data_IF_597496969608
#
_entry.id   IF_597496969608
#
_cell.length_a   1.000
_cell.length_b   1.000
_cell.length_c   1.000
_cell.angle_alpha   90.00
_cell.angle_beta   90.00
_cell.angle_gamma   90.00
#
_symmetry.space_group_name_H-M   'P 1'
#
loop_
_entity.id
_entity.type
_entity.pdbx_description
1 polymer ?
#
# COMPACT_ATOMS: atom_id res chain seq x y z
N UNK A 1 1.19 -3.73 -32.75
CA UNK A 1 -0.78 -3.63 -32.95
C UNK A 1 -0.90 -1.57 -32.79
N UNK A 2 -2.06 -1.63 -33.34
CA UNK A 2 -2.44 -0.52 -32.78
C UNK A 2 -3.34 -0.09 -31.94
N UNK A 3 -3.34 0.93 -31.23
CA UNK A 3 -4.39 1.33 -29.93
C UNK A 3 -5.67 1.03 -29.96
N UNK A 4 -6.29 0.50 -29.19
CA UNK A 4 -7.90 0.88 -29.55
C UNK A 4 -8.34 1.83 -29.46
N UNK A 5 -7.78 3.11 -29.12
CA UNK A 5 -8.66 4.41 -28.72
C UNK A 5 -8.29 5.84 -30.02
N UNK A 6 -6.81 4.97 -30.77
CA UNK A 6 -6.25 6.22 -31.39
C UNK A 6 -5.25 5.53 -32.43
N UNK A 7 -4.24 5.95 -33.78
CA UNK A 7 -3.63 5.56 -34.48
C UNK A 7 -2.32 4.76 -34.12
N UNK A 8 -2.29 5.38 -32.84
CA UNK A 8 -0.95 5.37 -32.30
C UNK A 8 -0.37 3.65 -31.92
N UNK A 9 0.79 3.38 -31.86
CA UNK A 9 1.24 2.43 -31.58
C UNK A 9 0.49 1.56 -30.48
N UNK A 10 0.25 0.58 -30.02
CA UNK A 10 -0.29 0.15 -28.69
C UNK A 10 1.46 -0.11 -27.91
N UNK A 11 1.55 -0.21 -26.68
CA UNK A 11 2.44 -0.28 -25.96
C UNK A 11 2.06 -1.55 -25.12
N UNK A 12 0.61 -2.04 -24.71
CA UNK A 12 -0.08 -2.62 -23.62
C UNK A 12 -0.99 -3.60 -24.10
N UNK A 13 -1.12 -4.87 -23.71
CA UNK A 13 -2.51 -5.46 -24.14
C UNK A 13 -3.50 -5.46 -22.56
N UNK A 14 -3.99 -4.67 -22.40
CA UNK A 14 -4.82 -5.46 -21.05
C UNK A 14 -6.03 -6.35 -21.52
N UNK A 15 -5.59 -7.33 -21.19
CA UNK A 15 -6.06 -8.77 -21.74
C UNK A 15 -7.70 -9.01 -20.72
N UNK A 16 -7.32 -8.04 -20.08
CA UNK A 16 -8.85 -8.27 -18.87
C UNK A 16 -9.84 -7.55 -19.25
N UNK A 17 -9.87 -6.60 -20.78
CA UNK A 17 -10.93 -6.14 -21.15
C UNK A 17 -10.64 -5.89 -22.56
N UNK A 18 -9.59 -6.57 -23.17
CA UNK A 18 -8.99 -6.82 -24.63
C UNK A 18 -8.84 -5.46 -25.26
N UNK A 19 -8.69 -4.57 -24.60
CA UNK A 19 -7.97 -3.13 -25.15
C UNK A 19 -6.53 -3.12 -25.12
N UNK A 20 -5.86 -2.49 -26.64
CA UNK A 20 -4.90 -2.65 -26.92
C UNK A 20 -4.54 -0.88 -26.34
N UNK A 21 -3.44 -0.53 -25.57
CA UNK A 21 -3.31 1.07 -25.14
C UNK A 21 -1.33 1.14 -25.73
N UNK A 22 -1.59 2.60 -25.95
CA UNK A 22 -0.01 3.33 -26.50
C UNK A 22 -0.27 3.98 -24.84
N UNK A 23 0.86 4.16 -24.80
CA UNK A 23 1.53 5.03 -23.46
C UNK A 23 0.78 6.01 -22.95
N UNK A 24 0.04 7.27 -23.89
CA UNK A 24 -0.84 8.00 -23.43
C UNK A 24 -2.15 7.63 -23.08
N UNK A 25 -3.09 6.38 -24.32
CA UNK A 25 -3.95 5.85 -23.12
C UNK A 25 -3.77 4.92 -21.66
N UNK A 26 -2.58 4.26 -21.92
CA UNK A 26 -2.99 3.66 -20.70
C UNK A 26 -2.47 4.46 -19.77
N UNK A 27 -1.60 5.52 -19.51
CA UNK A 27 -1.58 6.95 -18.46
C UNK A 27 -2.85 7.71 -18.30
N UNK A 28 -3.57 8.07 -19.19
CA UNK A 28 -5.05 8.31 -18.88
C UNK A 28 -6.05 7.47 -18.52
N UNK A 29 -5.65 6.14 -19.04
CA UNK A 29 -6.54 4.63 -17.82
C UNK A 29 -6.71 4.87 -16.95
N UNK A 30 -4.92 4.60 -16.33
CA UNK A 30 -4.50 4.88 -14.94
C UNK A 30 -4.82 5.93 -14.08
N UNK A 31 -5.05 7.29 -14.70
CA UNK A 31 -5.09 8.18 -13.54
C UNK A 31 -6.83 8.35 -13.20
N UNK A 32 -7.20 7.90 -14.39
CA UNK A 32 -8.58 7.79 -14.43
C UNK A 32 -9.07 6.87 -13.09
N UNK A 33 -8.52 5.70 -12.78
CA UNK A 33 -8.36 4.54 -12.14
C UNK A 33 -8.30 5.49 -10.78
N UNK A 34 -6.85 6.44 -11.10
CA UNK A 34 -6.53 6.37 -9.09
C UNK A 34 -7.56 7.52 -8.82
N UNK A 35 -7.86 8.41 -9.63
CA UNK A 35 -8.80 9.66 -9.77
C UNK A 35 -10.32 8.98 -9.05
N UNK A 36 -10.53 7.91 -9.61
CA UNK A 36 -11.84 7.19 -9.20
C UNK A 36 -11.66 6.56 -7.55
N UNK A 37 -10.74 6.22 -7.36
CA UNK A 37 -10.92 5.40 -5.98
C UNK A 37 -10.47 6.34 -5.00
N UNK A 38 -9.59 7.46 -5.47
CA UNK A 38 -9.20 8.33 -4.77
C UNK A 38 -10.65 9.79 -3.91
N UNK A 39 -11.90 9.32 -5.11
CA UNK A 39 -13.08 10.23 -4.47
C UNK A 39 -14.10 9.11 -3.90
N UNK A 40 -13.85 8.02 -4.04
CA UNK A 40 -14.83 6.83 -3.60
C UNK A 40 -14.11 6.48 -1.97
N UNK A 41 -12.40 7.35 -1.78
CA UNK A 41 -12.17 6.94 -0.44
C UNK A 41 -11.73 8.01 0.09
N UNK A 42 -11.81 9.25 0.14
CA UNK A 42 -11.19 10.42 0.60
C UNK A 42 -12.30 11.52 0.59
N UNK A 43 -12.94 11.77 2.17
CA UNK A 43 -13.82 12.89 2.12
C UNK A 43 -13.19 14.93 1.67
N UNK A 44 -14.06 14.80 0.76
CA UNK A 44 -13.31 16.22 0.95
C UNK A 44 -14.24 17.45 1.20
N UNK A 45 -15.14 16.90 1.66
CA UNK A 45 -16.91 17.89 2.34
C UNK A 45 -15.89 18.83 3.51
N UNK A 46 -15.02 18.45 4.39
CA UNK A 46 -14.11 18.83 5.90
C UNK A 46 -13.16 19.95 5.36
N UNK A 47 -13.47 20.77 4.52
CA UNK A 47 -12.23 21.73 4.40
C UNK A 47 -10.98 21.52 4.14
N UNK A 48 -9.55 21.70 4.15
CA UNK A 48 -8.33 20.96 3.51
C UNK A 48 -8.07 19.47 4.55
N UNK A 49 -7.46 18.79 3.33
CA UNK A 49 -7.45 17.82 3.67
C UNK A 49 -5.86 17.03 3.30
N UNK A 50 -5.15 16.32 4.71
CA UNK A 50 -4.08 16.19 4.49
C UNK A 50 -4.01 14.50 4.38
N UNK A 51 -2.78 14.41 3.35
CA UNK A 51 -2.42 13.09 3.25
C UNK A 51 -1.17 12.60 2.97
N UNK A 52 -0.54 11.58 3.93
CA UNK A 52 0.51 11.22 4.08
C UNK A 52 0.90 10.07 2.80
N UNK A 53 1.91 9.75 2.40
CA UNK A 53 2.26 8.68 1.47
C UNK A 53 3.45 8.16 1.76
N UNK A 54 3.26 6.51 2.43
CA UNK A 54 4.34 5.63 3.13
C UNK A 54 4.88 5.42 1.91
N UNK A 55 5.95 6.15 1.89
CA UNK A 55 6.93 5.52 0.83
C UNK A 55 8.13 4.95 0.64
N UNK A 56 8.31 3.52 -0.06
CA UNK A 56 9.54 2.95 0.74
C UNK A 56 10.68 3.01 -0.47
N UNK A 57 10.24 3.88 -1.52
CA UNK A 57 11.02 4.12 -3.16
C UNK A 57 10.90 2.50 -3.88
N UNK A 58 10.13 1.72 -3.82
CA UNK A 58 10.22 0.54 -4.85
C UNK A 58 8.53 1.27 -5.30
N UNK A 59 8.62 0.47 -6.52
CA UNK A 59 7.82 1.31 -8.01
C UNK A 59 6.49 1.67 -7.43
N UNK A 60 5.41 1.00 -6.56
CA UNK A 60 4.26 1.15 -6.23
C UNK A 60 3.83 2.31 -5.44
N UNK A 61 4.53 2.58 -4.76
CA UNK A 61 5.19 4.21 -3.41
C UNK A 61 4.92 4.93 -4.62
N UNK A 62 6.13 4.54 -4.90
CA UNK A 62 6.88 6.11 -5.76
C UNK A 62 5.92 6.52 -6.59
N UNK A 63 5.20 5.23 -7.35
CA UNK A 63 3.79 5.56 -8.51
C UNK A 63 2.40 6.18 -7.76
N UNK A 64 2.09 5.99 -6.34
CA UNK A 64 1.16 6.20 -5.64
C UNK A 64 1.78 7.83 -5.32
N UNK A 65 2.80 8.23 -4.65
CA UNK A 65 3.43 9.37 -4.62
C UNK A 65 3.35 10.59 -5.09
N UNK A 66 3.78 10.07 -6.71
CA UNK A 66 3.72 10.41 -8.30
C UNK A 66 1.99 10.78 -8.53
N UNK A 67 1.33 9.82 -8.47
CA UNK A 67 0.05 10.19 -9.20
C UNK A 67 -0.44 11.70 -8.24
N UNK A 68 -0.08 10.86 -6.70
CA UNK A 68 -1.29 11.56 -5.97
C UNK A 68 -0.97 13.63 -6.01
N UNK A 69 0.51 13.54 -6.28
CA UNK A 69 1.27 14.90 -6.61
C UNK A 69 0.84 15.45 -7.60
N UNK A 70 0.66 14.28 -9.03
CA UNK A 70 -0.20 15.19 -10.40
C UNK A 70 -1.37 15.61 -10.10
N UNK A 71 -2.18 14.61 -9.71
CA UNK A 71 -4.11 14.96 -9.52
C UNK A 71 -4.38 15.97 -8.32
N UNK A 72 -3.03 16.72 -7.30
CA UNK A 72 -3.28 17.09 -6.32
C UNK A 72 -2.67 19.17 -6.29
N UNK A 73 -1.95 18.74 -7.69
CA UNK A 73 -0.68 19.85 -7.30
C UNK A 73 -1.29 21.26 -7.67
N UNK A 74 -2.39 21.01 -8.41
CA UNK A 74 -3.23 23.01 -8.14
C UNK A 74 -4.21 22.48 -7.15
N UNK A 75 -4.44 22.15 -6.38
CA UNK A 75 -5.66 22.28 -5.51
C UNK A 75 -5.24 22.79 -3.92
N UNK A 76 -5.73 23.69 -3.80
CA UNK A 76 -5.06 24.28 -2.65
C UNK A 76 -5.57 23.82 -1.18
N UNK A 77 -6.39 22.75 -1.59
CA UNK A 77 -7.51 22.10 -0.20
C UNK A 77 -7.01 20.83 0.32
N UNK A 78 -5.90 20.53 -0.55
CA UNK A 78 -5.19 19.11 -0.26
C UNK A 78 -3.66 19.64 -0.42
N UNK A 79 -2.96 19.39 1.09
CA UNK A 79 -2.03 19.15 1.07
C UNK A 79 -1.16 17.32 1.13
N UNK A 80 0.20 17.41 0.90
CA UNK A 80 0.92 16.02 0.76
C UNK A 80 2.48 16.44 1.92
N UNK A 81 1.94 15.53 2.19
CA UNK A 81 3.90 14.63 3.04
C UNK A 81 3.89 13.08 2.25
N UNK A 82 5.34 13.03 2.96
CA UNK A 82 5.78 11.39 2.80
C UNK A 82 7.00 11.29 3.34
N UNK A 83 6.31 10.18 4.33
CA UNK A 83 7.24 9.37 5.46
C UNK A 83 8.11 7.78 4.68
N UNK A 84 9.20 7.79 4.69
CA UNK A 84 9.75 6.08 4.80
C UNK A 84 9.89 5.64 6.26
N UNK A 85 9.97 4.11 6.23
CA UNK A 85 9.96 3.49 7.05
C UNK A 85 11.20 2.77 6.87
N UNK A 86 12.27 2.99 7.74
CA UNK A 86 13.14 1.65 7.41
C UNK A 86 13.73 0.61 8.86
N UNK A 87 13.51 -0.67 8.44
CA UNK A 87 13.79 -1.34 8.96
C UNK A 87 14.87 -1.85 9.21
N UNK A 88 15.78 -1.54 9.47
CA UNK A 88 17.27 -2.01 8.97
C UNK A 88 17.80 -3.27 8.58
N UNK A 89 17.20 -3.23 7.54
CA UNK A 89 17.96 -4.56 6.74
C UNK A 89 19.25 -4.34 5.82
N UNK A 90 20.01 -4.68 6.35
CA UNK A 90 21.63 -4.11 5.31
C UNK A 90 21.40 -4.53 3.90
N UNK A 91 22.16 -3.59 2.76
CA UNK A 91 21.72 -3.93 1.47
C UNK A 91 20.77 -3.90 0.75
N UNK A 92 19.53 -3.51 1.54
CA UNK A 92 18.07 -3.82 1.04
C UNK A 92 17.36 -2.64 0.53
N UNK A 93 17.54 -1.41 2.12
CA UNK A 93 16.95 -0.20 2.05
C UNK A 93 17.61 0.53 1.93
N UNK A 94 18.92 0.76 1.31
CA UNK A 94 19.97 1.87 1.08
C UNK A 94 19.17 2.75 -0.11
N UNK A 95 19.05 1.66 -1.07
CA UNK A 95 18.56 2.61 -2.41
C UNK A 95 17.15 2.66 -2.70
N UNK A 96 15.82 2.04 -1.58
CA UNK A 96 14.71 2.58 -1.79
C UNK A 96 14.58 3.79 -1.02
N UNK A 97 15.44 4.29 -0.16
CA UNK A 97 15.53 5.16 1.16
C UNK A 97 15.89 6.39 -0.30
N UNK A 98 17.44 6.11 -0.47
CA UNK A 98 17.51 7.23 -2.17
C UNK A 98 16.69 7.67 -2.71
N UNK A 99 16.04 6.40 -3.55
CA UNK A 99 14.76 6.65 -4.21
C UNK A 99 13.44 7.50 -3.89
N UNK A 100 13.19 7.33 -2.83
CA UNK A 100 12.35 8.02 -1.69
C UNK A 100 12.33 9.30 -1.97
N UNK A 101 13.56 9.46 -1.16
CA UNK A 101 14.06 10.99 -0.73
C UNK A 101 14.06 12.08 -2.11
N UNK A 102 15.03 11.27 -3.28
CA UNK A 102 14.74 11.93 -4.40
C UNK A 102 13.94 12.61 -5.05
N UNK A 103 12.71 11.36 -5.10
CA UNK A 103 11.47 12.02 -5.90
C UNK A 103 10.64 13.00 -4.98
N UNK A 104 10.52 12.68 -3.69
CA UNK A 104 10.47 13.95 -2.85
C UNK A 104 10.88 14.90 -2.99
N UNK A 105 12.21 14.99 -3.00
CA UNK A 105 12.82 16.31 -3.10
C UNK A 105 12.64 16.70 -4.54
N UNK A 106 12.28 16.23 -5.69
CA UNK A 106 12.07 16.83 -7.00
C UNK A 106 10.46 17.00 -7.25
N UNK A 107 9.86 16.78 -6.29
CA UNK A 107 8.33 17.23 -6.26
C UNK A 107 7.85 17.78 -5.50
N UNK A 108 8.64 18.62 -4.40
CA UNK A 108 8.71 19.16 -3.64
C UNK A 108 7.83 19.06 -2.56
N UNK A 109 8.05 17.81 -2.05
CA UNK A 109 6.81 17.15 -1.06
C UNK A 109 7.88 17.48 0.22
N UNK A 110 7.27 17.38 1.87
CA UNK A 110 8.02 17.39 2.55
C UNK A 110 7.96 15.79 3.31
N UNK A 111 9.54 15.09 3.06
CA UNK A 111 9.21 13.90 3.30
C UNK A 111 10.41 13.76 4.76
N UNK A 112 9.76 12.62 5.92
CA UNK A 112 10.52 12.23 7.03
C UNK A 112 10.88 10.38 7.11
N UNK A 113 12.02 10.33 7.49
CA UNK A 113 12.61 8.86 7.86
C UNK A 113 12.09 8.79 9.70
N UNK A 114 11.66 7.41 9.56
CA UNK A 114 11.49 6.77 11.02
C UNK A 114 11.87 5.43 11.05
N UNK A 115 13.03 5.30 12.07
CA UNK A 115 13.51 3.88 11.56
C UNK A 115 12.71 2.51 12.84
N UNK A 116 13.08 1.35 12.70
CA UNK A 116 12.84 0.55 13.90
C UNK A 116 14.02 0.77 14.65
N UNK A 117 15.21 0.91 14.74
CA UNK A 117 15.91 1.34 15.73
C UNK A 117 16.10 2.12 17.02
N UNK A 118 15.43 3.25 15.79
CA UNK A 118 15.18 4.63 16.78
C UNK A 118 13.59 4.49 17.40
N UNK A 119 12.88 3.43 17.22
CA UNK A 119 11.85 2.78 18.26
C UNK A 119 11.57 1.92 18.87
N UNK A 120 12.45 1.24 18.32
CA UNK A 120 12.38 -0.43 19.08
C UNK A 120 13.62 -0.56 19.04
N UNK A 121 14.70 0.65 19.59
CA UNK A 121 15.94 -0.17 19.57
C UNK A 121 16.63 -1.44 19.28
N UNK A 122 15.86 -1.97 17.83
CA UNK A 122 16.18 -2.87 17.44
C UNK A 122 16.05 -2.66 15.60
N UNK A 123 16.68 -3.75 14.93
CA UNK A 123 16.68 -3.86 13.16
C UNK A 123 15.90 -5.14 13.29
N UNK A 124 15.59 -5.20 11.83
CA UNK A 124 15.11 -6.45 11.16
C UNK A 124 15.95 -7.95 11.18
N UNK A 125 17.17 -7.21 11.15
CA UNK A 125 18.49 -8.23 11.15
C UNK A 125 18.87 -8.35 12.43
N UNK A 126 18.59 -7.89 13.23
CA UNK A 126 18.82 -7.95 14.73
C UNK A 126 17.88 -9.41 15.45
N UNK A 127 16.35 -8.85 15.25
CA UNK A 127 15.48 -9.57 15.22
C UNK A 127 15.29 -11.06 14.80
N UNK A 128 16.11 -11.07 13.63
CA UNK A 128 16.51 -12.48 12.67
C UNK A 128 17.43 -13.62 13.20
N UNK A 129 18.50 -12.21 13.43
CA UNK A 129 19.55 -12.88 14.09
C UNK A 129 19.31 -13.76 15.50
N UNK A 130 18.65 -12.69 16.19
CA UNK A 130 18.46 -13.50 17.62
C UNK A 130 17.50 -14.33 17.74
N UNK A 131 16.13 -14.85 16.63
CA UNK A 131 15.34 -15.54 16.28
C UNK A 131 15.68 -15.97 15.66
N UNK A 132 16.69 -17.27 14.57
CA UNK A 132 16.55 -17.94 13.31
C UNK A 132 15.29 -18.30 13.03
N UNK A 133 14.26 -18.86 13.83
CA UNK A 133 13.10 -19.79 13.78
C UNK A 133 12.17 -18.89 13.28
N UNK A 134 12.23 -17.55 13.90
CA UNK A 134 11.06 -16.67 13.45
C UNK A 134 11.02 -16.08 12.16
N UNK A 135 9.26 -15.83 11.51
CA UNK A 135 9.18 -15.77 10.27
C UNK A 135 9.22 -14.23 10.04
N UNK A 136 10.14 -14.28 9.84
CA UNK A 136 10.77 -12.26 9.43
C UNK A 136 9.24 -11.46 9.28
N UNK A 137 8.24 -11.65 8.58
CA UNK A 137 7.18 -11.00 7.88
C UNK A 137 6.28 -10.72 9.09
N UNK A 138 5.93 -11.94 10.04
CA UNK A 138 5.58 -11.69 10.99
C UNK A 138 5.84 -10.74 12.79
N UNK A 139 6.79 -10.40 12.31
CA UNK A 139 7.22 -9.45 13.08
C UNK A 139 7.79 -7.82 12.16
N UNK A 140 7.79 -7.89 11.42
CA UNK A 140 8.01 -6.81 10.21
C UNK A 140 6.67 -6.00 10.10
N UNK A 141 5.56 -7.02 9.67
CA UNK A 141 4.19 -6.21 9.44
C UNK A 141 3.78 -5.43 10.31
N UNK A 142 3.85 -5.99 11.73
CA UNK A 142 3.32 -5.11 12.82
C UNK A 142 4.19 -4.03 13.45
N UNK A 143 4.91 -4.25 13.29
CA UNK A 143 6.13 -2.87 13.65
C UNK A 143 6.02 -1.91 12.32
N UNK A 144 5.96 -1.82 11.24
CA UNK A 144 5.63 -1.51 10.47
C UNK A 144 4.15 -0.51 10.10
N UNK A 145 3.04 -1.32 10.48
CA UNK A 145 2.05 -0.61 10.76
C UNK A 145 1.94 0.33 12.17
N UNK A 146 2.75 -0.48 13.33
CA UNK A 146 2.71 0.85 14.11
C UNK A 146 3.70 2.26 13.52
N UNK A 147 4.34 2.10 12.62
CA UNK A 147 5.29 3.24 12.81
C UNK A 147 4.50 4.10 11.95
N UNK A 148 3.74 3.45 10.75
CA UNK A 148 3.19 3.86 9.38
C UNK A 148 1.72 5.05 10.90
N UNK A 149 1.49 4.84 11.65
CA UNK A 149 0.65 5.31 12.39
C UNK A 149 0.86 6.56 13.45
N UNK A 150 1.98 5.76 13.41
CA UNK A 150 2.47 6.58 14.75
C UNK A 150 3.15 8.00 13.68
N UNK A 151 3.70 7.92 12.34
CA UNK A 151 4.29 8.98 11.46
C UNK A 151 3.41 9.49 10.92
N UNK A 152 2.15 9.06 10.80
CA UNK A 152 1.05 9.90 10.14
C UNK A 152 0.18 10.56 10.99
N UNK A 153 0.13 10.21 12.66
CA UNK A 153 -0.18 10.82 13.37
C UNK A 153 0.65 12.20 13.56
N UNK A 154 1.93 12.07 13.69
CA UNK A 154 3.05 13.41 13.46
C UNK A 154 2.86 14.11 12.79
N UNK A 155 2.43 14.01 11.30
CA UNK A 155 2.42 14.40 10.51
C UNK A 155 0.58 15.24 10.06
N UNK A 156 0.35 15.13 11.30
CA UNK A 156 -1.16 15.24 11.53
C UNK A 156 -1.94 14.99 10.44
N UNK A 157 -1.86 13.86 9.52
CA UNK A 157 -2.60 13.48 8.64
C UNK A 157 -4.02 13.07 8.83
N UNK A 158 -4.77 13.40 7.74
CA UNK A 158 -6.18 12.64 8.12
C UNK A 158 -6.45 11.35 7.10
N UNK A 159 -5.09 10.82 6.00
CA UNK A 159 -5.18 10.22 5.63
C UNK A 159 -3.66 9.47 5.84
N UNK A 160 -3.48 8.20 5.44
CA UNK A 160 -2.36 7.45 4.68
C UNK A 160 -2.07 6.74 3.62
N UNK A 161 -1.84 6.99 2.54
CA UNK A 161 -1.56 6.35 1.12
C UNK A 161 -0.55 4.89 1.15
N UNK A 162 -1.61 4.45 0.82
CA UNK A 162 -0.37 3.31 0.66
C UNK A 162 -0.61 2.88 -1.03
N UNK A 163 0.55 2.32 -1.44
CA UNK A 163 1.10 1.74 -2.48
C UNK A 163 0.59 0.00 -2.91
N UNK A 164 -0.76 -0.07 -2.73
CA UNK A 164 -1.06 -1.59 -2.52
C UNK A 164 -2.03 -1.62 -4.42
N UNK A 165 -1.29 -2.07 -5.23
CA UNK A 165 -2.04 -2.64 -6.41
C UNK A 165 -2.82 -3.53 -6.50
N UNK A 166 -3.85 -3.86 -7.45
CA UNK A 166 -4.55 -4.73 -7.59
C UNK A 166 -4.31 -6.38 -7.33
N UNK A 167 -2.92 -6.64 -7.42
CA UNK A 167 -2.45 -8.04 -7.76
C UNK A 167 -1.92 -8.24 -6.16
N UNK A 168 -1.55 -7.34 -5.30
CA UNK A 168 -1.66 -7.29 -3.94
C UNK A 168 -2.63 -7.25 -3.30
N UNK A 169 -3.51 -6.40 -3.76
CA UNK A 169 -4.83 -6.83 -2.96
C UNK A 169 -5.35 -8.06 -2.87
N UNK A 170 -5.93 -8.57 -3.97
CA UNK A 170 -6.10 -9.83 -4.24
C UNK A 170 -5.22 -10.72 -3.74
N UNK A 171 -4.05 -11.05 -4.01
CA UNK A 171 -3.41 -11.79 -3.12
C UNK A 171 -3.78 -11.92 -1.54
N UNK A 172 -3.84 -10.82 -0.99
CA UNK A 172 -4.24 -10.28 0.53
C UNK A 172 -6.11 -11.25 0.66
N UNK A 173 -6.79 -10.87 0.20
CA UNK A 173 -8.06 -11.50 0.12
C UNK A 173 -8.04 -12.83 -0.23
N UNK A 174 -7.17 -13.50 -1.26
CA UNK A 174 -7.18 -14.84 -0.61
C UNK A 174 -6.15 -15.72 -0.21
N UNK A 175 -5.61 -14.65 0.94
CA UNK A 175 -4.37 -14.87 2.09
C UNK A 175 -5.77 -15.23 3.10
N UNK A 176 -6.48 -14.13 3.40
CA UNK A 176 -7.40 -14.59 4.46
C UNK A 176 -8.88 -15.19 4.32
N UNK A 177 -9.12 -15.55 3.02
CA UNK A 177 -10.19 -16.19 2.94
C UNK A 177 -9.56 -17.68 2.87
N UNK A 178 -8.21 -18.26 2.71
CA UNK A 178 -7.68 -19.29 2.70
C UNK A 178 -7.50 -19.68 4.49
N UNK A 179 -7.46 -18.71 5.09
CA UNK A 179 -6.96 -18.99 6.67
C UNK A 179 -8.51 -18.78 7.87
N UNK A 180 -9.09 -18.77 6.73
CA UNK A 180 -10.70 -18.19 7.12
C UNK A 180 -10.96 -17.07 8.57
N UNK A 181 -10.11 -15.86 7.77
CA UNK A 181 -9.82 -14.89 8.58
C UNK A 181 -10.66 -13.84 8.60
N UNK A 182 -11.80 -14.02 8.93
CA UNK A 182 -12.80 -12.97 8.93
C UNK A 182 -12.60 -11.40 9.42
N UNK A 183 -11.94 -11.33 10.49
CA UNK A 183 -11.84 -10.27 11.43
C UNK A 183 -10.60 -9.69 10.18
N UNK A 184 -9.64 -10.41 9.84
CA UNK A 184 -8.84 -9.29 8.76
C UNK A 184 -9.02 -9.12 7.50
N UNK A 185 -9.85 -10.07 7.23
CA UNK A 185 -10.55 -9.65 6.13
C UNK A 185 -11.58 -8.47 6.19
N UNK A 186 -12.57 -8.20 7.32
CA UNK A 186 -12.86 -6.70 7.39
C UNK A 186 -12.03 -5.65 7.96
N UNK A 187 -10.77 -5.76 8.57
CA UNK A 187 -9.64 -4.37 8.56
C UNK A 187 -8.99 -4.28 7.47
N UNK A 188 -9.27 -4.99 6.14
CA UNK A 188 -8.14 -4.61 4.99
C UNK A 188 -8.51 -3.05 4.96
N UNK A 189 -7.45 -2.13 4.34
CA UNK A 189 -7.73 -1.27 3.57
C UNK A 189 -8.32 -1.13 2.44
N UNK A 190 -9.04 0.19 2.21
CA UNK A 190 -9.07 0.99 2.41
C UNK A 190 -10.07 1.19 3.84
N UNK A 191 -10.22 2.38 4.23
CA UNK A 191 -10.81 2.66 5.76
C UNK A 191 -11.93 3.58 5.61
N UNK A 192 -13.06 3.51 5.39
CA UNK A 192 -14.58 4.53 5.07
C UNK A 192 -14.50 4.92 6.69
N UNK A 193 -14.20 4.20 7.86
CA UNK A 193 -14.83 4.85 9.23
C UNK A 193 -13.36 5.34 10.09
N UNK A 194 -13.35 6.49 10.86
CA UNK A 194 -12.35 6.68 11.55
C UNK A 194 -12.19 6.01 12.62
N UNK A 195 -11.50 5.50 13.21
CA UNK A 195 -10.87 4.53 14.69
C UNK A 195 -10.32 5.42 15.27
N UNK A 196 -10.84 5.95 16.61
CA UNK A 196 -9.59 6.22 17.22
C UNK A 196 -8.37 6.00 17.55
N UNK A 197 -7.28 6.72 17.55
CA UNK A 197 -5.82 6.89 17.50
C UNK A 197 -5.28 6.03 16.14
N UNK A 198 -6.08 6.45 15.18
CA UNK A 198 -5.74 5.12 14.14
C UNK A 198 -6.35 6.30 12.95
N UNK A 199 -4.54 6.75 12.21
CA UNK A 199 -4.94 7.44 10.00
C UNK A 199 -6.19 6.26 9.63
N UNK A 200 -6.84 7.13 8.95
CA UNK A 200 -7.14 5.91 7.94
C UNK A 200 -6.61 5.93 7.00
N UNK A 201 -6.39 4.73 6.07
CA UNK A 201 -5.28 4.35 5.17
C UNK A 201 -6.54 4.40 3.93
N UNK A 202 -5.71 4.75 2.49
CA UNK A 202 -6.07 4.69 1.01
C UNK A 202 -5.59 3.96 0.35
N UNK A 203 -6.09 3.37 -0.70
CA UNK A 203 -4.97 2.36 -1.64
C UNK A 203 -5.50 3.64 -3.24
N UNK A 204 -4.77 4.29 -3.51
CA UNK A 204 -4.62 4.65 -4.73
C UNK A 204 -4.74 3.85 -5.91
N UNK A 205 -3.62 2.31 -5.82
CA UNK A 205 -3.74 1.76 -6.73
C UNK A 205 -4.32 0.09 -7.21
N UNK A 206 -5.23 0.25 -5.78
CA UNK A 206 -5.84 -0.78 -6.03
C UNK A 206 -6.80 -1.94 -6.58
N UNK A 207 -7.15 -0.48 -8.24
CA UNK A 207 -7.42 -1.33 -9.03
C UNK A 207 -6.78 -1.07 -10.27
N UNK A 208 -5.50 -0.71 -10.16
CA UNK A 208 -4.29 -1.11 -10.83
C UNK A 208 -3.54 -2.42 -11.00
N UNK A 209 -3.52 -2.92 -12.44
CA UNK A 209 -2.81 -4.24 -12.21
C UNK A 209 -1.16 -3.57 -12.14
N UNK A 210 0.02 -4.47 -11.19
CA UNK A 210 0.89 -4.65 -11.20
C UNK A 210 1.68 -3.83 -12.36
N UNK A 211 1.40 -5.03 -13.16
CA UNK A 211 2.15 -4.45 -14.95
C UNK A 211 1.79 -2.89 -15.32
N UNK A 212 0.58 -2.69 -15.36
CA UNK A 212 0.13 -0.65 -15.62
C UNK A 212 1.10 -0.29 -14.55
N UNK A 213 1.06 -0.52 -13.23
CA UNK A 213 1.92 0.31 -12.61
C UNK A 213 3.18 0.32 -12.87
N UNK A 214 4.46 -0.70 -13.29
CA UNK A 214 5.78 -0.66 -13.75
C UNK A 214 5.50 0.16 -15.34
N UNK A 215 4.79 -0.29 -16.22
CA UNK A 215 4.70 0.59 -17.59
C UNK A 215 4.07 2.27 -17.11
N UNK A 216 3.50 2.47 -16.10
CA UNK A 216 3.20 4.06 -15.61
C UNK A 216 4.32 4.74 -15.09
N UNK A 217 4.68 4.11 -14.51
CA UNK A 217 6.49 4.14 -13.40
C UNK A 217 7.61 4.26 -14.47
N UNK A 218 7.63 3.73 -15.98
CA UNK A 218 8.44 3.81 -17.13
C UNK A 218 8.20 5.42 -17.44
N UNK A 219 6.12 5.39 -18.13
CA UNK A 219 6.67 6.55 -18.89
C UNK A 219 6.33 7.83 -18.40
N UNK A 220 6.36 7.98 -17.15
CA UNK A 220 6.85 9.17 -16.60
C UNK A 220 8.03 8.94 -15.87
N UNK A 221 8.81 8.13 -16.25
CA UNK A 221 10.32 8.24 -15.77
C UNK A 221 10.53 8.46 -13.93
N UNK A 222 9.71 7.38 -13.57
CA UNK A 222 9.80 7.09 -12.06
C UNK A 222 10.97 6.29 -11.83
N UNK A 223 11.91 6.80 -11.48
CA UNK A 223 13.35 6.13 -10.58
C UNK A 223 12.65 5.06 -9.47
N UNK A 224 12.76 3.93 -9.24
CA UNK A 224 12.16 2.82 -8.33
C UNK A 224 13.32 1.81 -7.73
N UNK A 225 13.22 1.33 -6.73
CA UNK A 225 14.03 0.48 -6.37
C UNK A 225 13.69 -1.54 -6.96
N UNK A 226 13.71 -2.04 -7.25
CA UNK A 226 13.27 -3.43 -7.47
C UNK A 226 14.24 -4.79 -7.00
N UNK A 227 14.56 -4.23 -6.08
CA UNK A 227 15.34 -5.50 -5.04
C UNK A 227 14.00 -5.91 -4.37
N UNK A 228 14.01 -7.52 -4.45
CA UNK A 228 13.39 -7.93 -2.94
C UNK A 228 14.44 -8.44 -1.46
N UNK A 229 13.16 -8.12 -0.84
CA UNK A 229 13.46 -8.14 0.70
C UNK A 229 14.45 -9.60 1.11
N UNK A 230 15.76 -9.87 1.31
CA UNK A 230 16.41 -10.82 1.64
C UNK A 230 15.86 -11.65 2.27
N UNK A 231 14.69 -11.42 3.20
CA UNK A 231 13.52 -12.37 3.94
C UNK A 231 12.31 -12.86 2.91
N UNK A 232 12.40 -12.80 1.69
CA UNK A 232 11.16 -12.43 0.94
C UNK A 232 10.78 -13.87 0.59
N UNK A 233 11.95 -14.94 0.68
CA UNK A 233 11.81 -16.32 0.52
C UNK A 233 10.67 -17.23 1.13
N UNK A 234 10.78 -16.29 2.56
CA UNK A 234 10.17 -17.61 3.51
C UNK A 234 8.51 -16.52 3.71
N UNK A 235 8.11 -16.30 3.18
CA UNK A 235 6.80 -15.27 2.89
C UNK A 235 5.96 -16.06 2.46
N UNK A 236 4.92 -16.54 3.11
CA UNK A 236 3.41 -17.13 2.63
C UNK A 236 2.77 -16.50 1.34
N UNK A 237 2.64 -15.20 0.94
CA UNK A 237 2.69 -14.35 0.06
C UNK A 237 2.85 -14.74 -1.03
N UNK A 238 3.93 -15.59 -1.14
CA UNK A 238 4.72 -16.57 -2.80
C UNK A 238 3.74 -17.21 -3.25
N UNK A 239 3.67 -18.41 -2.68
CA UNK A 239 2.39 -18.97 -3.17
C UNK A 239 0.65 -18.09 -3.51
N UNK A 240 0.68 -17.33 -3.14
CA UNK A 240 -0.44 -17.03 -3.37
C UNK A 240 -0.15 -16.22 -4.71
N UNK A 241 0.77 -15.56 -5.09
CA UNK A 241 0.93 -14.93 -6.03
C UNK A 241 1.27 -15.85 -7.30
N UNK A 242 2.15 -16.91 -7.16
CA UNK A 242 1.62 -18.02 -7.99
C UNK A 242 0.61 -18.38 -8.65
N UNK A 243 -0.80 -19.11 -7.43
CA UNK A 243 -1.77 -18.78 -7.51
C UNK A 243 -2.69 -18.07 -7.79
N UNK A 244 -2.51 -16.78 -8.16
CA UNK A 244 -2.87 -15.58 -8.47
C UNK A 244 -2.31 -15.76 -10.28
N UNK A 245 -1.10 -15.50 -10.21
CA UNK A 245 -0.78 -15.77 -12.02
C UNK A 245 -1.42 -16.86 -12.69
N UNK A 246 -1.49 -18.02 -11.94
CA UNK A 246 -1.90 -19.29 -12.79
C UNK A 246 -3.93 -19.17 -13.03
N UNK A 247 -4.20 -18.45 -12.07
CA UNK A 247 -6.10 -17.71 -12.46
C UNK A 247 -5.76 -16.83 -13.24
N UNK A 248 -4.65 -15.56 -13.60
CA UNK A 248 -4.68 -14.45 -14.36
C UNK A 248 -4.70 -14.88 -16.01
N UNK A 249 -3.56 -16.13 -16.21
CA UNK A 249 -3.21 -16.72 -17.70
C UNK A 249 -4.42 -17.14 -17.91
N UNK A 250 -5.60 -18.05 -17.19
CA UNK A 250 -6.49 -18.94 -17.66
C UNK A 250 -7.72 -18.21 -17.65
N UNK A 251 -7.60 -17.32 -17.09
CA UNK A 251 -9.05 -16.47 -16.88
C UNK A 251 -8.56 -14.86 -16.87
N UNK A 252 -8.30 -14.24 -17.62
CA UNK A 252 -7.72 -12.80 -17.03
C UNK A 252 -8.74 -11.79 -16.93
N UNK A 253 -8.49 -11.01 -15.47
CA UNK A 253 -9.66 -10.11 -15.04
C UNK A 253 -10.15 -11.18 -14.07
N UNK A 254 -9.40 -11.85 -13.46
CA UNK A 254 -9.65 -13.01 -11.93
C UNK A 254 -9.35 -11.84 -10.85
N UNK A 255 -8.26 -10.92 -10.63
CA UNK A 255 -8.21 -10.07 -9.75
C UNK A 255 -9.30 -8.79 -9.74
N UNK A 256 -9.82 -8.67 -10.55
CA UNK A 256 -11.09 -7.65 -10.32
C UNK A 256 -11.98 -8.41 -10.44
N UNK A 257 -12.57 -9.71 -10.35
CA UNK A 257 -13.27 -10.38 -9.44
C UNK A 257 -13.29 -10.62 -8.75
N UNK A 258 -12.33 -10.58 -7.86
CA UNK A 258 -11.43 -10.91 -6.26
C UNK A 258 -11.91 -9.41 -5.44
N UNK A 259 -11.34 -7.93 -6.11
CA UNK A 259 -11.81 -7.19 -5.91
C UNK A 259 -13.17 -6.74 -6.17
N UNK A 260 -14.03 -6.72 -7.04
CA UNK A 260 -15.56 -7.11 -6.78
C UNK A 260 -16.13 -7.41 -5.81
N UNK A 261 -15.72 -9.21 -5.50
CA UNK A 261 -16.03 -10.18 -4.38
C UNK A 261 -15.84 -9.36 -2.85
N UNK A 262 -14.38 -9.08 -2.78
CA UNK A 262 -14.39 -8.12 -1.70
C UNK A 262 -15.14 -7.22 -1.42
N UNK A 263 -15.00 -6.16 -2.51
CA UNK A 263 -16.13 -4.73 -1.94
C UNK A 263 -17.48 -5.57 -1.95
N UNK A 264 -17.94 -6.54 -2.65
CA UNK A 264 -19.75 -7.22 -1.78
C UNK A 264 -19.58 -7.41 -0.87
N UNK A 265 -18.60 -8.13 -0.33
CA UNK A 265 -19.24 -8.49 1.26
C UNK A 265 -18.93 -7.36 2.45
N UNK A 266 -18.11 -6.80 2.13
CA UNK A 266 -17.63 -5.17 2.99
C UNK A 266 -18.70 -5.02 4.02
N UNK A 267 -19.73 -4.68 3.14
CA UNK A 267 -20.83 -3.89 4.06
C UNK A 267 -20.98 -5.07 5.36
N UNK A 268 -21.56 -6.38 4.93
CA UNK A 268 -21.48 -7.50 5.86
C UNK A 268 -20.45 -7.99 6.66
N UNK A 269 -19.28 -7.65 6.16
CA UNK A 269 -18.15 -7.80 6.94
C UNK A 269 -17.87 -6.47 7.86
N UNK A 270 -18.25 -5.23 7.94
CA UNK A 270 -18.43 -4.02 8.93
C UNK A 270 -19.40 -3.75 9.46
N UNK A 271 -20.75 -4.74 9.64
CA UNK A 271 -21.92 -4.67 10.67
C UNK A 271 -20.91 -6.56 11.36
N UNK A 272 -20.71 -7.39 11.29
CA UNK A 272 -20.10 -8.52 11.71
C UNK A 272 -19.05 -8.09 12.79
N UNK A 273 -18.25 -7.35 12.23
CA UNK A 273 -17.11 -7.33 13.44
C UNK A 273 -17.69 -6.08 14.06
N UNK A 274 -17.58 -6.23 15.58
CA UNK A 274 -17.74 -5.50 16.58
C UNK A 274 -17.32 -4.74 16.91
N UNK A 275 -17.69 -3.75 16.88
CA UNK A 275 -17.10 -2.19 17.01
C UNK A 275 -16.51 -2.38 18.28
N UNK A 276 -15.44 -2.91 17.99
CA UNK A 276 -14.37 -3.52 19.49
C UNK A 276 -13.96 -1.86 19.83
N UNK A 277 -14.23 -1.10 20.67
CA UNK A 277 -13.24 -0.14 21.23
C UNK A 277 -11.75 -0.43 21.38
N UNK A 278 -11.02 0.56 20.74
CA UNK A 278 -9.69 0.96 20.49
C UNK A 278 -9.09 0.89 21.27
N UNK A 279 -8.25 0.18 22.63
CA UNK A 279 -7.94 0.24 23.70
C UNK A 279 -6.63 0.92 23.50
N UNK A 280 -5.59 1.73 24.67
CA UNK A 280 -3.85 2.05 24.80
C UNK A 280 -3.71 0.72 25.24
N UNK A 281 -2.36 -0.04 24.46
CA UNK A 281 -1.75 -0.86 25.00
C UNK A 281 -0.70 -0.24 26.37
N UNK A 282 -1.20 -1.12 27.10
CA UNK A 282 -0.53 -1.39 28.53
C UNK A 282 0.86 -0.81 28.29
N UNK A 283 1.99 -1.44 27.37
CA UNK A 283 3.18 -1.35 27.49
C UNK A 283 3.99 -0.06 26.52
N UNK A 284 2.93 0.44 25.22
CA UNK A 284 3.90 1.56 24.58
C UNK A 284 2.79 3.07 24.10
N UNK A 285 1.28 2.35 24.94
CA UNK A 285 0.48 3.20 24.73
C UNK A 285 -0.14 3.64 23.31
N UNK A 286 -0.09 2.73 22.42
CA UNK A 286 -0.29 2.46 20.95
C UNK A 286 -1.53 1.63 20.96
N UNK A 287 -2.47 2.21 20.17
CA UNK A 287 -3.88 1.66 19.67
C UNK A 287 -4.11 -0.12 19.24
N UNK A 288 -4.68 -0.42 20.17
CA UNK A 288 -5.09 -2.36 20.41
C UNK A 288 -6.10 -2.26 20.48
N UNK A 289 -6.77 -3.76 19.72
CA UNK A 289 -7.74 -4.52 20.31
C UNK A 289 -7.44 -5.25 21.51
N UNK A 290 -5.89 -5.57 22.17
CA UNK A 290 -5.76 -6.12 23.48
C UNK A 290 -5.19 -5.57 24.10
N UNK A 291 -4.80 -5.98 25.43
CA UNK A 291 -4.29 -5.55 26.62
C UNK A 291 -2.61 -5.03 25.89
N UNK A 292 -2.26 -5.76 25.44
CA UNK A 292 -0.79 -5.51 24.95
C UNK A 292 -0.88 -5.75 23.65
N UNK A 293 -0.24 -4.85 22.58
CA UNK A 293 -0.33 -4.66 20.91
C UNK A 293 0.44 -5.92 20.48
N UNK A 294 0.38 -6.39 19.54
CA UNK A 294 1.22 -7.51 18.72
C UNK A 294 2.50 -7.27 18.71
N UNK A 295 2.75 -6.33 18.64
CA UNK A 295 4.49 -5.70 18.54
C UNK A 295 5.37 -5.87 20.31
N UNK A 296 4.20 -5.17 21.41
CA UNK A 296 5.27 -5.43 22.57
C UNK A 296 5.02 -7.20 23.06
N UNK A 297 3.57 -7.76 22.87
CA UNK A 297 3.48 -9.37 22.93
C UNK A 297 4.52 -10.16 22.04
N UNK A 298 5.26 -9.55 21.19
CA UNK A 298 6.31 -10.38 20.61
C UNK A 298 7.83 -9.92 20.93
N UNK A 299 8.26 -9.02 21.60
CA UNK A 299 9.18 -8.95 21.86
C UNK A 299 10.10 -9.67 23.32
#
# INVERSE_FOLDING_TARGET
MKCSRCTGDAVYEAKHSGEMLCGRHLEESVERRIKREIRDQVDFKKGGVRISVAISGGKDSSVTLYALHELFKDRKNVSLSAFTIDEGIKGYRDSGLENAASLCTELGIPHSTISFSQKFSTTMDEIVENNPEVIPCSRCGPMRRQLMNIESANLDADYVALGINLDDYSQSVLMNVARGDVDRMARMAPHHMKKDGLTRRILPLRRIPEKEVVLYAILNGIKFDSSWCPYYGRAQRNTFREILETLEERTPGTSFSILKFADGIRPALDQSVEKGTMNKCSICGQPTSREICTTCSSS
#
